data_IF_992194366009
#
_entry.id   IF_992194366009
#
_cell.length_a   1.000
_cell.length_b   1.000
_cell.length_c   1.000
_cell.angle_alpha   90.00
_cell.angle_beta   90.00
_cell.angle_gamma   90.00
#
_symmetry.space_group_name_H-M   'P 1'
#
loop_
_entity.id
_entity.type
_entity.pdbx_description
1 polymer ?
#
# COMPACT_ATOMS: atom_id res chain seq x y z
N UNK A 1 -24.63 6.28 -8.77
CA UNK A 1 -24.36 6.27 -10.00
C UNK A 1 -23.53 5.27 -10.44
N UNK A 2 -24.22 4.52 -11.81
CA UNK A 2 -23.90 2.83 -12.30
C UNK A 2 -22.10 2.68 -11.95
N UNK A 3 -22.37 1.31 -11.23
CA UNK A 3 -20.66 0.56 -11.53
C UNK A 3 -19.42 0.74 -12.74
N UNK A 4 -18.69 0.85 -11.96
CA UNK A 4 -17.27 -0.09 -12.53
C UNK A 4 -16.78 -0.84 -11.63
N UNK A 5 -17.39 -1.42 -11.04
CA UNK A 5 -16.14 -2.50 -10.00
C UNK A 5 -14.97 -2.59 -10.83
N UNK A 6 -13.55 -2.87 -10.85
CA UNK A 6 -12.64 -2.98 -11.27
C UNK A 6 -12.62 -3.96 -12.59
N UNK A 7 -12.29 -4.66 -13.33
CA UNK A 7 -12.29 -5.84 -14.23
C UNK A 7 -10.59 -6.23 -14.00
N UNK A 8 -10.66 -7.38 -13.85
CA UNK A 8 -9.51 -8.42 -13.51
C UNK A 8 -8.66 -8.09 -15.02
N UNK A 9 -7.17 -7.79 -14.73
CA UNK A 9 -6.51 -7.88 -16.20
C UNK A 9 -6.58 -9.07 -16.94
N UNK A 10 -7.08 -9.01 -18.29
CA UNK A 10 -7.03 -9.87 -19.09
C UNK A 10 -6.17 -10.10 -20.51
N UNK A 11 -5.37 -10.66 -20.71
CA UNK A 11 -4.85 -11.63 -20.77
C UNK A 11 -4.19 -11.50 -19.10
N UNK A 12 -3.93 -12.35 -18.38
CA UNK A 12 -3.41 -12.53 -17.07
C UNK A 12 -1.28 -12.46 -17.65
N UNK A 13 -1.04 -11.12 -17.08
CA UNK A 13 0.17 -10.51 -17.26
C UNK A 13 1.19 -11.72 -16.22
N UNK A 14 0.64 -12.20 -14.93
CA UNK A 14 1.33 -12.71 -14.04
C UNK A 14 1.37 -14.31 -14.14
N UNK A 15 2.67 -14.55 -13.85
CA UNK A 15 2.82 -16.70 -14.08
C UNK A 15 2.71 -16.97 -11.88
N UNK A 16 2.44 -15.98 -11.05
CA UNK A 16 2.49 -16.46 -9.87
C UNK A 16 1.16 -16.19 -8.94
N UNK A 17 0.21 -15.76 -9.76
CA UNK A 17 -1.00 -15.38 -9.15
C UNK A 17 -2.24 -15.13 -10.13
N UNK A 18 -2.74 -15.82 -9.84
CA UNK A 18 -4.60 -15.88 -10.42
C UNK A 18 -5.39 -15.13 -9.41
N UNK A 19 -5.30 -14.06 -8.88
CA UNK A 19 -6.07 -13.45 -7.54
C UNK A 19 -6.55 -12.48 -8.19
N UNK A 20 -8.43 -12.10 -8.64
CA UNK A 20 -8.72 -11.11 -9.16
C UNK A 20 -8.74 -10.09 -8.68
N UNK A 21 -7.97 -9.78 -7.69
CA UNK A 21 -8.19 -8.66 -6.68
C UNK A 21 -6.33 -7.86 -7.29
N UNK A 22 -5.71 -8.92 -7.04
CA UNK A 22 -3.97 -8.63 -7.92
C UNK A 22 -4.59 -8.06 -9.30
N UNK A 23 -5.54 -8.87 -10.24
CA UNK A 23 -5.76 -8.53 -11.44
C UNK A 23 -6.06 -7.10 -11.32
N UNK A 24 -7.45 -6.63 -11.09
CA UNK A 24 -8.04 -5.32 -10.86
C UNK A 24 -7.02 -4.55 -10.76
N UNK A 25 -5.95 -4.73 -9.58
CA UNK A 25 -5.13 -3.66 -9.18
C UNK A 25 -4.04 -3.07 -9.96
N UNK A 26 -3.96 -4.67 -10.60
CA UNK A 26 -2.87 -4.28 -12.01
C UNK A 26 -3.94 -3.24 -13.15
N UNK A 27 -4.89 -3.87 -13.85
CA UNK A 27 -5.77 -2.91 -14.49
C UNK A 27 -5.73 -1.99 -14.34
N UNK A 28 -5.72 -1.50 -13.06
CA UNK A 28 -5.74 0.10 -12.95
C UNK A 28 -4.75 0.89 -12.55
N UNK A 29 -3.47 -0.21 -12.92
CA UNK A 29 -2.15 0.98 -13.10
C UNK A 29 -1.50 0.88 -11.14
N UNK A 30 -2.34 0.12 -10.32
CA UNK A 30 -1.81 0.36 -8.53
C UNK A 30 -0.57 -0.61 -8.26
N UNK A 31 -0.45 -1.61 -9.21
CA UNK A 31 0.57 -2.32 -9.26
C UNK A 31 0.91 -2.64 -10.35
N UNK A 32 2.55 -3.06 -10.32
CA UNK A 32 2.97 -3.33 -12.29
C UNK A 32 3.83 -4.62 -12.18
N UNK A 33 3.68 -5.50 -10.54
CA UNK A 33 4.67 -6.38 -10.50
C UNK A 33 5.68 -6.37 -10.13
N UNK A 34 6.63 -7.13 -9.74
CA UNK A 34 7.72 -6.94 -9.55
C UNK A 34 8.57 -7.40 -10.50
N UNK A 35 8.42 -8.28 -11.54
CA UNK A 35 8.95 -7.66 -12.96
C UNK A 35 7.57 -7.88 -13.74
N UNK A 36 7.27 -7.96 -15.42
CA UNK A 36 6.21 -7.83 -16.14
C UNK A 36 5.76 -9.40 -16.33
N UNK A 37 6.04 -10.35 -15.68
CA UNK A 37 5.49 -11.71 -15.33
C UNK A 37 5.34 -12.07 -13.87
N UNK A 38 5.28 -11.19 -13.11
CA UNK A 38 5.67 -11.99 -11.71
C UNK A 38 5.18 -10.71 -10.62
N UNK A 39 4.66 -11.07 -10.03
CA UNK A 39 3.87 -10.41 -8.93
C UNK A 39 4.22 -10.09 -7.83
N UNK A 40 4.63 -11.72 -7.45
CA UNK A 40 5.48 -11.98 -5.67
C UNK A 40 4.59 -11.70 -4.64
N UNK A 41 3.13 -12.77 -4.65
CA UNK A 41 2.17 -12.07 -3.89
C UNK A 41 2.82 -12.54 -2.49
N UNK A 42 3.59 -13.54 -1.67
CA UNK A 42 4.42 -13.73 -0.55
C UNK A 42 5.33 -12.77 -0.25
N UNK A 43 5.73 -12.31 -1.30
CA UNK A 43 6.96 -11.46 -0.97
C UNK A 43 7.01 -10.62 0.28
N UNK A 44 7.25 -10.57 1.42
CA UNK A 44 7.25 -9.72 2.59
C UNK A 44 7.27 -8.16 2.13
N UNK A 45 6.91 -7.42 2.54
CA UNK A 45 7.20 -5.60 2.08
C UNK A 45 7.39 -5.00 3.31
N UNK A 46 8.12 -3.53 3.36
CA UNK A 46 8.14 -3.11 4.76
C UNK A 46 6.80 -2.62 4.46
N UNK A 47 6.78 -1.66 5.95
CA UNK A 47 5.48 -0.69 5.77
C UNK A 47 5.52 0.81 5.19
N UNK A 48 6.76 1.29 4.93
CA UNK A 48 6.32 2.24 3.59
C UNK A 48 6.65 1.67 2.61
N UNK A 49 6.80 0.57 1.64
CA UNK A 49 6.39 0.30 0.80
C UNK A 49 5.12 -0.06 0.51
N UNK A 50 4.28 -0.48 1.51
CA UNK A 50 2.88 -1.08 1.32
C UNK A 50 2.67 0.03 1.97
N UNK A 51 2.78 1.18 2.17
CA UNK A 51 2.01 2.69 2.61
C UNK A 51 2.08 3.62 1.09
N UNK A 52 3.50 3.22 0.24
CA UNK A 52 3.56 3.55 -0.84
C UNK A 52 2.49 2.90 -2.26
N UNK A 53 2.30 1.77 -1.84
CA UNK A 53 1.49 1.01 -2.53
C UNK A 53 -0.10 1.47 -2.29
N UNK A 54 -0.34 1.70 -1.36
CA UNK A 54 -1.80 1.86 -1.01
C UNK A 54 -1.92 3.25 -1.22
N UNK A 55 -0.86 3.98 -1.23
CA UNK A 55 -1.37 5.84 -1.62
C UNK A 55 -1.29 6.17 -3.44
N UNK A 56 -0.56 5.09 -3.85
CA UNK A 56 -0.33 4.93 -5.20
C UNK A 56 -2.03 4.19 -6.00
N UNK A 57 -2.39 3.29 -4.98
CA UNK A 57 -3.86 2.63 -5.32
C UNK A 57 -5.09 3.33 -5.11
N UNK A 58 -5.17 4.50 -3.94
CA UNK A 58 -6.01 5.41 -3.98
C UNK A 58 -5.87 6.35 -4.62
N UNK A 59 -4.77 7.10 -5.63
CA UNK A 59 -4.39 7.68 -6.90
C UNK A 59 -4.81 7.47 -7.88
N UNK A 60 -5.14 6.03 -8.01
CA UNK A 60 -5.59 5.53 -8.79
C UNK A 60 -7.49 5.80 -9.06
N UNK A 61 -7.50 5.07 -8.13
CA UNK A 61 -8.60 4.65 -7.67
C UNK A 61 -9.74 6.23 -7.58
N UNK A 62 -9.69 6.77 -7.07
CA UNK A 62 -10.01 8.54 -6.57
C UNK A 62 -9.16 9.32 -7.09
N UNK A 63 -8.87 10.14 -8.34
CA UNK A 63 -7.93 10.61 -9.39
C UNK A 63 -8.35 12.12 -8.86
N UNK A 64 -9.11 12.45 -8.19
CA UNK A 64 -9.38 13.69 -8.06
C UNK A 64 -9.80 14.00 -6.28
N UNK A 65 -9.33 13.08 -5.26
CA UNK A 65 -9.11 13.73 -4.39
C UNK A 65 -8.37 14.28 -3.84
N UNK A 66 -8.26 14.91 -2.37
CA UNK A 66 -7.24 15.66 -1.99
C UNK A 66 -6.26 14.39 -1.25
N UNK A 67 -4.87 14.51 -1.76
CA UNK A 67 -3.40 13.77 -1.58
C UNK A 67 -3.05 14.54 -0.97
N UNK A 68 -3.04 15.83 0.09
CA UNK A 68 -2.20 17.14 0.22
C UNK A 68 -1.92 16.32 2.08
N UNK A 69 -0.54 16.10 2.19
CA UNK A 69 0.14 16.10 3.60
C UNK A 69 0.55 17.16 4.00
N UNK A 70 -0.02 18.39 3.43
CA UNK A 70 0.75 19.68 3.81
C UNK A 70 -0.38 19.88 5.45
N UNK A 71 0.95 20.07 6.13
CA UNK A 71 0.21 20.32 7.68
C UNK A 71 0.48 19.07 8.86
N UNK A 72 0.28 18.05 7.86
CA UNK A 72 0.37 16.79 8.91
C UNK A 72 2.19 17.05 9.55
N UNK A 73 1.97 16.83 10.39
CA UNK A 73 3.32 16.97 11.80
C UNK A 73 3.87 15.52 11.01
N UNK A 74 5.46 15.73 11.05
CA UNK A 74 6.69 14.69 10.73
C UNK A 74 6.58 13.90 12.43
N UNK A 75 6.46 12.11 11.54
CA UNK A 75 6.46 11.12 12.45
C UNK A 75 8.28 11.51 13.45
N UNK A 76 8.06 10.89 14.22
CA UNK A 76 9.06 11.23 15.40
C UNK A 76 10.91 10.20 14.21
N UNK A 77 10.48 9.03 13.77
CA UNK A 77 11.08 8.76 13.16
C UNK A 77 11.12 8.81 11.75
N UNK A 78 10.18 10.18 11.22
CA UNK A 78 10.54 10.63 9.61
C UNK A 78 11.68 10.32 8.71
N UNK A 79 12.96 10.62 9.60
CA UNK A 79 14.60 9.99 9.24
C UNK A 79 14.75 9.00 8.82
N UNK A 80 13.77 7.83 8.97
CA UNK A 80 14.19 6.75 8.65
C UNK A 80 12.90 6.34 7.84
N UNK A 81 12.15 6.65 7.23
CA UNK A 81 11.10 7.14 6.34
C UNK A 81 11.61 7.49 4.79
N UNK A 82 12.00 6.84 3.41
CA UNK A 82 12.48 6.74 2.26
C UNK A 82 11.56 8.11 1.81
N UNK A 83 12.34 8.97 1.12
CA UNK A 83 11.64 10.24 0.32
C UNK A 83 10.42 9.93 -0.36
N UNK A 84 10.97 8.77 -1.36
CA UNK A 84 10.08 8.61 -1.75
C UNK A 84 8.04 7.86 -1.26
N UNK A 85 8.33 7.29 0.51
CA UNK A 85 7.35 7.08 0.98
C UNK A 85 6.79 8.40 1.60
N UNK A 86 7.35 9.22 2.21
CA UNK A 86 7.03 10.40 2.83
C UNK A 86 5.64 10.57 2.78
N UNK A 87 5.43 11.35 1.56
CA UNK A 87 4.16 11.90 1.83
C UNK A 87 2.68 10.56 1.48
N UNK A 88 3.37 9.17 1.25
CA UNK A 88 2.35 8.19 1.48
C UNK A 88 2.35 7.65 2.70
N UNK A 89 3.18 7.71 3.30
CA UNK A 89 3.07 7.21 5.23
C UNK A 89 2.18 8.45 5.90
N UNK A 90 2.45 9.58 5.95
CA UNK A 90 1.59 10.92 5.96
C UNK A 90 0.74 10.72 6.02
N UNK A 91 0.47 10.39 4.70
CA UNK A 91 -1.34 9.81 3.98
C UNK A 91 -2.32 9.11 4.61
N UNK A 92 -1.26 8.12 5.11
CA UNK A 92 -1.74 6.56 5.16
C UNK A 92 -2.35 6.86 6.77
N UNK A 93 -1.54 7.85 7.41
CA UNK A 93 -1.66 7.72 9.38
C UNK A 93 -3.03 8.85 9.26
N UNK A 94 -2.52 10.22 7.94
CA UNK A 94 -3.91 11.64 8.06
C UNK A 94 -5.55 10.21 7.78
N UNK A 95 -5.75 9.29 6.99
CA UNK A 95 -6.71 8.48 6.67
C UNK A 95 -6.78 7.52 8.11
N UNK A 96 -6.32 7.37 9.27
CA UNK A 96 -5.92 6.33 10.00
C UNK A 96 -5.99 4.74 9.45
N UNK A 97 -5.43 4.73 8.32
CA UNK A 97 -4.93 3.34 7.98
C UNK A 97 -4.11 2.88 8.13
N UNK A 98 -2.93 3.26 8.23
CA UNK A 98 -1.90 2.95 9.43
C UNK A 98 -1.85 3.94 10.39
N UNK A 99 -1.65 3.74 11.28
CA UNK A 99 -1.44 3.95 12.46
C UNK A 99 0.06 3.59 13.26
N UNK A 100 0.85 4.80 13.74
CA UNK A 100 2.01 4.06 14.39
C UNK A 100 2.34 3.57 15.59
N UNK A 101 3.14 3.54 16.36
CA UNK A 101 3.02 2.58 17.44
C UNK A 101 3.05 3.59 18.60
N UNK A 102 2.80 3.19 20.09
CA UNK A 102 2.56 4.28 21.09
C UNK A 102 3.27 5.13 21.10
N UNK A 103 4.49 5.26 20.54
CA UNK A 103 5.10 6.16 20.82
C UNK A 103 5.14 7.45 19.78
N UNK A 104 4.15 7.10 19.11
CA UNK A 104 3.90 8.05 17.42
C UNK A 104 4.76 7.82 15.66
N UNK A 105 5.57 6.26 16.53
CA UNK A 105 6.32 6.22 15.27
C UNK A 105 5.96 5.09 14.37
N UNK A 106 6.27 6.03 13.09
CA UNK A 106 5.58 5.01 11.78
C UNK A 106 6.19 4.01 11.93
N UNK A 107 7.35 3.29 11.95
CA UNK A 107 8.12 2.47 12.04
C UNK A 107 8.00 1.76 10.40
N UNK A 108 8.62 2.39 9.61
CA UNK A 108 8.96 1.98 8.12
C UNK A 108 9.53 1.02 8.23
N UNK A 109 10.17 0.58 8.75
CA UNK A 109 11.69 -1.08 8.69
C UNK A 109 11.36 -1.46 9.65
N UNK A 110 11.60 -2.92 9.55
CA UNK A 110 12.34 -3.81 10.47
C UNK A 110 13.57 -3.39 10.91
N UNK A 111 14.40 -2.36 11.25
CA UNK A 111 15.60 -1.96 11.22
C UNK A 111 16.47 -2.47 12.42
N UNK A 112 15.46 -2.94 13.12
CA UNK A 112 16.14 -3.37 14.52
C UNK A 112 15.90 -5.23 14.45
N UNK A 113 16.97 -6.04 15.42
CA UNK A 113 16.24 -7.60 15.76
C UNK A 113 15.21 -7.54 16.03
N UNK A 114 14.41 -6.64 17.62
CA UNK A 114 13.39 -6.45 18.08
C UNK A 114 12.29 -6.34 17.17
N UNK A 115 12.11 -5.57 16.25
CA UNK A 115 11.38 -5.10 15.13
C UNK A 115 11.14 -6.35 14.23
N UNK A 116 12.22 -6.90 13.96
CA UNK A 116 12.22 -7.99 12.87
C UNK A 116 11.70 -9.22 13.17
N UNK A 117 11.66 -9.40 14.91
CA UNK A 117 11.43 -10.96 15.21
C UNK A 117 9.97 -10.64 15.64
N UNK A 118 9.41 -9.09 16.17
CA UNK A 118 8.27 -8.88 16.42
C UNK A 118 7.27 -9.29 14.83
N UNK A 119 7.87 -9.10 13.97
CA UNK A 119 7.11 -9.23 12.65
C UNK A 119 6.71 -7.74 12.15
N UNK A 120 7.32 -6.23 12.88
CA UNK A 120 6.92 -5.33 12.31
C UNK A 120 7.45 -5.03 11.39
N UNK A 121 6.40 -3.76 10.82
CA UNK A 121 7.04 -4.12 9.04
C UNK A 121 6.09 -4.79 7.49
N UNK A 122 6.31 -5.72 8.47
CA UNK A 122 5.88 -7.20 7.76
C UNK A 122 4.46 -7.64 7.17
N UNK A 123 4.06 -6.98 5.73
CA UNK A 123 3.12 -7.17 5.19
C UNK A 123 3.82 -8.15 3.91
N UNK A 124 2.66 -9.37 3.68
CA UNK A 124 2.86 -9.63 2.25
C UNK A 124 1.96 -8.68 1.30
N UNK A 125 2.63 -8.73 -0.25
CA UNK A 125 2.48 -7.75 -0.75
C UNK A 125 0.70 -8.27 -1.37
N UNK A 126 0.08 -9.32 -1.15
CA UNK A 126 -0.81 -9.33 -1.81
C UNK A 126 -1.79 -8.68 -0.45
N UNK A 127 -1.36 -8.97 0.98
CA UNK A 127 -2.18 -8.25 2.10
C UNK A 127 -2.08 -6.88 1.72
N UNK A 128 -1.19 -6.14 1.21
CA UNK A 128 -1.29 -4.87 1.04
C UNK A 128 -2.45 -4.33 -0.47
N UNK A 129 -2.35 -5.47 -0.98
CA UNK A 129 -3.57 -5.18 -2.29
C UNK A 129 -5.04 -5.06 -1.65
N UNK A 130 -5.13 -6.59 -0.70
CA UNK A 130 -6.34 -6.91 -0.82
C UNK A 130 -6.92 -5.70 0.42
N UNK A 131 -6.05 -4.81 1.44
CA UNK A 131 -6.17 -3.91 2.00
C UNK A 131 -7.26 -2.62 1.14
N UNK A 132 -6.30 -2.26 0.30
CA UNK A 132 -6.90 -1.20 -1.05
C UNK A 132 -8.30 -1.63 -1.22
N UNK A 133 -8.17 -3.05 -1.65
CA UNK A 133 -9.52 -3.31 -2.50
C UNK A 133 -10.86 -3.43 -1.66
N UNK A 134 -10.32 -4.04 -0.46
CA UNK A 134 -11.40 -3.83 0.40
C UNK A 134 -12.07 -1.88 1.32
N UNK A 135 -10.95 -2.05 0.91
CA UNK A 135 -11.50 -0.28 1.79
C UNK A 135 -11.88 0.37 0.40
N UNK A 136 -11.49 0.39 -0.81
CA UNK A 136 -12.63 0.81 -1.79
C UNK A 136 -14.10 0.23 -1.93
N UNK A 137 -14.26 -0.69 -1.69
CA UNK A 137 -15.80 -1.74 -1.25
C UNK A 137 -16.33 -1.45 -0.40
N UNK A 138 -16.00 -0.64 0.65
CA UNK A 138 -15.80 0.07 1.84
C UNK A 138 -16.67 1.59 1.61
N UNK A 139 -16.08 2.15 0.19
CA UNK A 139 -16.26 4.03 0.55
C UNK A 139 -16.94 3.56 -0.74
N UNK A 140 -17.75 2.70 -1.35
CA UNK A 140 -18.89 2.88 -1.97
C UNK A 140 -20.23 2.33 -1.18
#
# INVERSE_FOLDING_TARGET
MTETAAVPASPNPFTDTTNSQILKAYALGITTGTSTTTFSPNTLINREQCAAMLFRAIKAIAPTADYSVAGIKDFPDQKDISSWAADATKYMSKLGIIKGDASGNFMPKATTTAQTAAGYGMATREAAILMTVRTYDAMD
#
